data_IF_120969812102
#
_entry.id   IF_120969812102
#
_cell.length_a   1.000
_cell.length_b   1.000
_cell.length_c   1.000
_cell.angle_alpha   90.00
_cell.angle_beta   90.00
_cell.angle_gamma   90.00
#
_symmetry.space_group_name_H-M   'P 1'
#
loop_
_entity.id
_entity.type
_entity.pdbx_description
1 polymer ?
#
# COMPACT_ATOMS: atom_id res chain seq x y z
N UNK A 1 2.78 8.66 6.56
CA UNK A 1 2.06 7.20 7.14
C UNK A 1 3.12 6.50 7.86
N UNK A 2 2.69 5.06 8.03
CA UNK A 2 2.92 4.28 9.24
C UNK A 2 3.17 5.14 10.76
N UNK A 3 3.18 3.98 11.82
CA UNK A 3 3.08 5.38 12.90
C UNK A 3 4.75 5.80 13.23
N UNK A 4 5.64 5.84 12.94
CA UNK A 4 6.62 6.86 12.47
C UNK A 4 7.36 7.56 11.49
N UNK A 5 5.69 7.61 10.82
CA UNK A 5 6.31 8.77 9.43
C UNK A 5 6.76 8.33 8.64
N UNK A 6 7.81 7.49 8.40
CA UNK A 6 8.76 7.23 7.46
C UNK A 6 8.35 6.93 6.13
N UNK A 7 7.19 6.49 6.13
CA UNK A 7 6.84 6.61 4.47
C UNK A 7 6.25 7.67 4.08
N UNK A 8 6.38 8.11 2.66
CA UNK A 8 5.93 9.45 2.02
C UNK A 8 4.92 9.35 1.27
N UNK A 9 4.56 7.97 0.68
CA UNK A 9 3.75 7.55 0.11
C UNK A 9 2.80 6.48 0.23
N UNK A 10 1.58 6.44 -0.15
CA UNK A 10 1.03 5.22 0.26
C UNK A 10 1.41 4.10 -0.38
N UNK A 11 1.88 3.55 -1.03
CA UNK A 11 2.70 2.64 -1.65
C UNK A 11 4.08 2.26 -0.83
N UNK A 12 5.07 3.65 -0.65
CA UNK A 12 5.97 2.79 0.50
C UNK A 12 5.61 2.39 2.07
N UNK A 13 4.16 3.27 2.52
CA UNK A 13 3.33 2.76 3.44
C UNK A 13 2.76 0.93 3.85
N UNK A 14 1.94 0.78 2.25
CA UNK A 14 2.15 -0.51 1.80
C UNK A 14 2.85 -1.82 1.94
N UNK A 15 4.16 -1.31 1.19
CA UNK A 15 5.61 -2.20 1.04
C UNK A 15 6.24 -2.13 2.58
N UNK A 16 6.24 -1.05 3.16
CA UNK A 16 6.66 -1.74 4.39
C UNK A 16 5.69 -2.20 5.52
N UNK A 17 4.73 -2.57 5.30
CA UNK A 17 4.18 -3.48 6.52
C UNK A 17 4.06 -4.90 6.36
N UNK A 18 4.82 -5.44 7.42
CA UNK A 18 4.85 -6.49 7.63
C UNK A 18 3.88 -7.25 8.21
N UNK A 19 4.28 -8.55 9.62
CA UNK A 19 3.60 -9.30 10.21
C UNK A 19 2.40 -9.45 9.81
N UNK A 20 0.88 -9.74 10.44
CA UNK A 20 0.04 -9.41 10.20
C UNK A 20 -0.71 -8.80 8.54
N UNK A 21 0.31 -8.24 8.47
CA UNK A 21 -0.35 -7.22 7.21
C UNK A 21 0.52 -7.81 5.96
N UNK A 22 1.51 -8.70 6.20
CA UNK A 22 2.02 -9.47 4.85
C UNK A 22 1.22 -9.57 4.14
N UNK A 23 -0.19 -10.57 4.23
CA UNK A 23 -0.69 -10.96 3.34
C UNK A 23 -1.50 -9.90 2.76
N UNK A 24 -2.07 -8.81 3.10
CA UNK A 24 -1.86 -7.60 1.88
C UNK A 24 -1.00 -6.81 1.30
N UNK A 25 0.20 -6.50 1.79
CA UNK A 25 0.90 -6.01 0.98
C UNK A 25 1.79 -7.60 -0.62
N UNK A 26 1.12 -8.45 0.17
CA UNK A 26 1.73 -9.65 -0.93
C UNK A 26 0.85 -9.44 -2.23
N UNK A 27 -0.40 -9.24 -1.50
CA UNK A 27 -1.72 -9.36 -2.75
C UNK A 27 -1.41 -7.83 -3.44
N UNK A 28 -0.64 -6.53 -3.07
CA UNK A 28 -0.45 -5.40 -3.80
C UNK A 28 0.68 -6.03 -4.55
N UNK A 29 1.37 -6.33 -4.26
CA UNK A 29 2.22 -6.75 -5.14
C UNK A 29 2.04 -7.77 -6.08
N UNK A 30 0.71 -8.61 -5.91
CA UNK A 30 0.28 -9.12 -6.89
C UNK A 30 -0.55 -8.80 -8.49
N UNK A 31 -0.92 -7.26 -8.22
CA UNK A 31 -1.87 -6.86 -8.67
C UNK A 31 -0.96 -5.96 -9.75
N UNK A 32 -1.80 -6.21 -11.20
CA UNK A 32 -1.59 -5.58 -12.26
C UNK A 32 -1.50 -3.95 -11.92
N UNK A 33 -0.24 -2.89 -13.03
CA UNK A 33 -0.13 -1.68 -12.57
C UNK A 33 -1.67 -1.01 -12.85
N UNK A 34 -2.62 -1.14 -13.24
CA UNK A 34 -3.70 -0.80 -13.08
C UNK A 34 -4.13 -1.07 -12.23
N UNK A 35 -4.27 -1.93 -11.61
CA UNK A 35 -5.47 -2.08 -10.22
C UNK A 35 -4.73 -1.47 -9.27
N UNK A 36 -3.33 -1.42 -9.53
CA UNK A 36 -3.04 -1.04 -8.18
C UNK A 36 -3.14 0.63 -8.52
N UNK A 37 -3.22 1.64 -9.44
CA UNK A 37 -3.10 2.66 -10.01
C UNK A 37 -4.48 3.06 -9.37
N UNK A 38 -5.62 2.66 -9.63
CA UNK A 38 -7.29 2.45 -9.10
C UNK A 38 -7.60 2.30 -7.46
N UNK A 39 -6.63 1.20 -6.99
CA UNK A 39 -6.02 1.76 -5.90
C UNK A 39 -6.34 2.78 -5.02
N UNK A 40 -4.72 3.12 -5.66
CA UNK A 40 -4.41 3.85 -4.78
C UNK A 40 -5.38 5.09 -5.08
N UNK A 41 -5.75 5.44 -6.46
CA UNK A 41 -6.54 6.66 -6.50
C UNK A 41 -7.73 6.70 -5.45
N UNK A 42 -8.75 5.23 -5.25
CA UNK A 42 -9.76 5.10 -4.05
C UNK A 42 -8.92 5.63 -2.84
N UNK A 43 -7.66 4.81 -2.39
CA UNK A 43 -7.29 5.55 -1.26
C UNK A 43 -6.96 6.98 -1.21
N UNK A 44 -6.42 7.46 -2.29
CA UNK A 44 -6.32 9.37 -2.17
C UNK A 44 -7.62 9.72 -1.90
N UNK A 45 -8.59 9.40 -2.34
CA UNK A 45 -9.82 9.97 -2.10
C UNK A 45 -11.02 9.74 -0.62
N UNK A 46 -10.29 9.38 -0.09
CA UNK A 46 -10.70 9.52 1.83
C UNK A 46 -10.08 10.93 2.41
#
# INVERSE_FOLDING_TARGET
YLHDGRARTLTEAILWHGGEATASRKRFEALSKTDRDALLAFLGSL
#
